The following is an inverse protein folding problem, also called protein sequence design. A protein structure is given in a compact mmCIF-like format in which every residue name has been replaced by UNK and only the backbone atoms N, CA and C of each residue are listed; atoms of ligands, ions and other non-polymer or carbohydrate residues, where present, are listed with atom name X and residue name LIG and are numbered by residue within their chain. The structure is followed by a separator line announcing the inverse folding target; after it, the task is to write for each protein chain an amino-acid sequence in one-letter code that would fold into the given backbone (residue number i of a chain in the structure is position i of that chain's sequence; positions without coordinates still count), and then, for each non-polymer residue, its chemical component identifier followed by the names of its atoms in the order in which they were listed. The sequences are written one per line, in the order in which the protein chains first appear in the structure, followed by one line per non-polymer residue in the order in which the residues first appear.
data_IF_514753727875
#
_entry.id   IF_514753727875
#
_cell.length_a   1.000
_cell.length_b   1.000
_cell.length_c   1.000
_cell.angle_alpha   90.00
_cell.angle_beta   90.00
_cell.angle_gamma   90.00
#
_symmetry.space_group_name_H-M   'P 1'
#
loop_
_entity.id
_entity.type
_entity.pdbx_description
1 polymer ?
#
# COMPACT_ATOMS: atom_id res chain seq x y z
N UNK A 1 18.16 -1.19 14.50
CA UNK A 1 18.18 0.08 13.59
C UNK A 1 17.36 -0.44 12.41
N UNK A 2 15.87 -0.20 11.92
CA UNK A 2 15.31 -0.43 11.29
C UNK A 2 16.12 0.01 9.92
N UNK A 3 15.53 -0.58 8.33
CA UNK A 3 16.18 -0.28 7.26
C UNK A 3 15.35 0.20 6.50
N UNK A 4 15.06 1.83 6.01
CA UNK A 4 14.46 2.37 5.12
C UNK A 4 14.93 2.46 3.61
N UNK A 5 13.41 2.39 2.18
CA UNK A 5 13.77 2.26 1.60
C UNK A 5 13.03 3.38 1.33
N UNK A 6 13.15 4.90 0.96
CA UNK A 6 11.86 5.51 0.34
C UNK A 6 11.79 7.08 1.83
N UNK A 7 11.02 7.67 1.69
CA UNK A 7 10.19 8.60 2.74
C UNK A 7 9.03 8.42 3.23
N UNK A 8 9.07 7.97 4.94
CA UNK A 8 8.26 7.78 4.97
C UNK A 8 6.67 9.12 5.04
N UNK A 9 7.49 10.15 4.83
CA UNK A 9 6.09 11.56 4.81
C UNK A 9 5.67 11.30 3.41
N UNK A 10 5.76 10.18 2.68
CA UNK A 10 5.76 10.22 0.96
C UNK A 10 5.14 8.43 0.94
N UNK A 11 6.29 7.98 0.61
CA UNK A 11 6.10 6.58 0.37
C UNK A 11 7.69 5.88 0.97
N UNK A 12 7.48 4.87 1.70
CA UNK A 12 8.69 3.83 2.17
C UNK A 12 8.63 2.49 2.22
N UNK A 13 9.05 1.83 2.06
CA UNK A 13 9.26 0.58 2.86
C UNK A 13 10.47 0.20 4.06
N UNK A 14 9.35 -0.17 5.21
CA UNK A 14 10.66 -0.08 6.26
C UNK A 14 10.69 -1.57 6.43
N UNK A 15 11.90 -2.29 6.81
CA UNK A 15 12.28 -3.63 7.08
C UNK A 15 12.51 -3.69 8.61
N UNK A 16 12.18 -4.70 9.56
CA UNK A 16 12.29 -4.98 10.92
C UNK A 16 13.97 -5.11 10.97
N UNK A 17 14.66 -4.42 11.91
CA UNK A 17 15.73 -4.38 12.65
C UNK A 17 16.40 -5.78 12.47
N UNK A 18 17.46 -6.26 11.80
CA UNK A 18 18.18 -8.10 11.70
C UNK A 18 17.24 -8.49 10.63
N UNK A 19 16.66 -7.80 9.38
CA UNK A 19 16.30 -8.27 8.36
C UNK A 19 17.12 -8.09 7.01
N UNK A 20 17.76 -8.52 6.49
CA UNK A 20 18.50 -8.69 5.04
C UNK A 20 17.77 -8.81 3.93
N UNK A 21 17.90 -7.20 3.04
CA UNK A 21 17.00 -7.78 1.81
C UNK A 21 17.28 -9.23 0.99
N UNK A 22 17.97 -9.69 0.86
CA UNK A 22 18.91 -10.66 0.59
C UNK A 22 17.47 -11.83 0.96
N UNK A 23 17.47 -11.61 1.57
CA UNK A 23 16.48 -12.73 2.08
C UNK A 23 15.38 -12.50 2.03
N UNK A 24 14.33 -14.04 1.21
CA UNK A 24 13.25 -13.69 0.63
C UNK A 24 11.75 -14.02 1.19
N UNK A 25 12.05 -13.78 2.49
CA UNK A 25 11.10 -13.48 3.17
C UNK A 25 11.81 -12.59 4.31
N UNK A 26 10.60 -11.80 5.31
CA UNK A 26 11.07 -11.02 6.87
C UNK A 26 9.98 -10.06 6.87
N UNK A 27 10.20 -9.37 7.57
CA UNK A 27 9.18 -8.42 8.44
C UNK A 27 9.47 -6.86 8.01
N UNK A 28 8.10 -6.90 7.25
CA UNK A 28 8.39 -5.42 6.77
C UNK A 28 6.70 -4.69 6.84
N UNK A 29 7.10 -2.76 6.64
CA UNK A 29 6.22 -2.21 6.88
C UNK A 29 5.88 -1.45 5.56
N UNK A 30 5.18 -0.94 5.15
CA UNK A 30 4.71 0.20 3.80
C UNK A 30 4.36 1.60 4.33
N UNK A 31 4.86 2.57 4.19
CA UNK A 31 4.99 4.06 4.65
C UNK A 31 3.94 4.63 3.97
N UNK A 32 2.43 5.15 3.85
CA UNK A 32 1.61 5.89 2.87
C UNK A 32 1.83 7.28 3.75
N UNK A 33 2.44 8.30 3.16
CA UNK A 33 2.15 9.51 4.07
C UNK A 33 2.29 9.98 4.93
N UNK A 34 3.44 9.42 6.11
CA UNK A 34 3.37 9.51 7.55
C UNK A 34 3.00 8.17 8.16
N UNK A 35 1.78 7.44 7.44
CA UNK A 35 1.17 6.28 8.46
C UNK A 35 1.96 5.00 7.68
N UNK A 36 2.08 3.79 8.05
CA UNK A 36 2.29 2.35 7.88
C UNK A 36 1.07 1.64 7.61
N UNK A 37 1.02 0.39 6.60
CA UNK A 37 0.55 -0.04 6.92
C UNK A 37 1.23 -1.70 6.90
N UNK A 38 0.76 -2.77 7.46
CA UNK A 38 1.44 -3.89 7.90
C UNK A 38 2.18 -3.83 9.39
N UNK A 39 2.41 -5.04 9.88
CA UNK A 39 2.78 -5.52 11.30
C UNK A 39 4.18 -5.83 10.67
N UNK A 40 5.10 -5.66 11.90
CA UNK A 40 6.18 -6.47 11.79
C UNK A 40 5.86 -7.93 12.45
N UNK A 41 4.91 -8.10 13.92
CA UNK A 41 4.50 -9.60 14.40
C UNK A 41 4.57 -10.65 13.54
N UNK A 42 4.54 -10.31 11.90
CA UNK A 42 4.72 -11.25 10.74
C UNK A 42 5.35 -11.37 10.07
N UNK A 43 5.84 -12.51 9.62
CA UNK A 43 6.37 -12.22 8.33
C UNK A 43 5.97 -11.92 6.47
N UNK A 44 6.35 -11.49 5.89
CA UNK A 44 5.92 -11.03 4.36
C UNK A 44 7.05 -11.73 3.80
N UNK A 45 6.40 -12.36 2.35
CA UNK A 45 7.53 -12.48 1.23
C UNK A 45 7.48 -11.50 0.59
N UNK A 46 9.24 -10.89 0.52
CA UNK A 46 9.36 -9.76 -0.17
C UNK A 46 8.76 -9.78 -1.59
N UNK A 47 9.73 -10.51 -2.53
CA UNK A 47 8.91 -10.68 -3.60
C UNK A 47 7.73 -10.70 -4.12
N UNK A 48 6.43 -11.72 -3.30
CA UNK A 48 4.73 -11.26 -3.44
C UNK A 48 4.51 -10.00 -3.54
N UNK A 49 5.18 -9.24 -2.22
CA UNK A 49 4.61 -8.16 -2.19
C UNK A 49 5.19 -6.64 -3.31
N UNK A 50 6.41 -7.12 -3.54
CA UNK A 50 6.85 -6.17 -4.75
C UNK A 50 6.10 -6.40 -5.92
N UNK A 51 5.87 -7.65 -6.26
CA UNK A 51 4.67 -7.60 -7.20
C UNK A 51 3.68 -7.36 -7.21
N UNK A 52 3.19 -7.56 -6.30
CA UNK A 52 2.00 -6.90 -5.96
C UNK A 52 1.73 -5.38 -6.28
N UNK A 53 2.92 -4.30 -5.82
CA UNK A 53 3.27 -3.10 -5.23
C UNK A 53 3.53 -2.88 -6.98
N UNK A 54 4.03 -3.56 -7.86
CA UNK A 54 4.43 -3.67 -9.27
C UNK A 54 3.15 -3.47 -10.44
N UNK A 55 2.38 -4.31 -9.66
CA UNK A 55 1.13 -4.55 -10.17
C UNK A 55 0.00 -3.35 -10.12
N UNK A 56 0.25 -2.87 -9.31
CA UNK A 56 -0.29 -0.96 -8.84
C UNK A 56 -0.16 -0.10 -10.16
N UNK A 57 1.26 -0.41 -10.48
CA UNK A 57 1.61 0.58 -12.07
C UNK A 57 0.88 0.05 -13.16
N UNK A 58 0.25 -0.85 -13.14
CA UNK A 58 -0.87 -1.11 -14.02
C UNK A 58 -1.99 -0.82 -14.25
N UNK A 59 -2.53 -0.72 -12.91
CA UNK A 59 -3.92 -0.58 -12.39
C UNK A 59 -4.17 1.03 -13.06
N UNK A 60 -4.45 1.35 -14.38
CA UNK A 60 -5.24 2.59 -14.17
C UNK A 60 -6.64 2.89 -14.10
N UNK A 61 -6.80 3.70 -13.37
CA UNK A 61 -8.37 4.38 -13.16
C UNK A 61 -9.03 5.49 -14.35
N UNK A 62 -9.46 4.82 -15.45
CA UNK A 62 -9.94 5.82 -16.47
C UNK A 62 -11.30 6.24 -16.19
N UNK A 63 -11.71 7.01 -15.01
CA UNK A 63 -12.91 7.51 -14.86
C UNK A 63 -13.10 8.84 -14.86
N UNK A 64 -13.57 9.11 -15.79
CA UNK A 64 -13.80 10.73 -16.42
C UNK A 64 -14.66 11.26 -15.32
N UNK A 65 -15.53 10.62 -14.50
CA UNK A 65 -16.95 11.24 -13.45
C UNK A 65 -16.49 11.26 -12.02
N UNK A 66 -14.77 10.54 -11.47
CA UNK A 66 -14.98 10.96 -10.33
C UNK A 66 -14.36 11.77 -10.03
N UNK A 67 -15.00 12.51 -9.28
CA UNK A 67 -14.83 13.82 -8.48
C UNK A 67 -13.17 13.34 -7.03
N UNK A 68 -12.36 13.27 -7.52
CA UNK A 68 -10.67 13.16 -6.31
C UNK A 68 -11.21 14.10 -5.25
N UNK A 69 -11.68 14.78 -5.37
CA UNK A 69 -11.67 16.02 -3.87
C UNK A 69 -12.36 14.86 -2.72
N UNK A 70 -12.86 13.91 -3.19
CA UNK A 70 -13.70 13.08 -2.60
C UNK A 70 -13.16 11.53 -2.61
N UNK A 71 -12.05 11.38 -1.73
CA UNK A 71 -11.56 9.75 -1.74
C UNK A 71 -12.23 8.62 -0.94
N UNK A 72 -13.55 9.23 -0.40
CA UNK A 72 -14.23 8.01 0.35
C UNK A 72 -15.13 7.85 -0.50
N UNK A 73 -16.13 8.39 -1.30
CA UNK A 73 -16.93 8.25 -2.54
C UNK A 73 -16.15 7.34 -3.28
N UNK A 74 -14.70 7.44 -3.89
CA UNK A 74 -13.91 6.94 -4.82
C UNK A 74 -13.63 5.53 -4.55
N UNK A 75 -13.38 5.28 -3.05
CA UNK A 75 -13.07 3.93 -2.44
C UNK A 75 -14.29 3.48 -1.95
N UNK A 76 -15.52 3.69 -1.72
CA UNK A 76 -16.84 3.25 -2.02
C UNK A 76 -17.05 2.86 -3.08
N UNK A 77 -16.96 3.75 -4.33
CA UNK A 77 -17.36 3.38 -5.72
C UNK A 77 -16.58 1.36 -6.30
N UNK A 78 -15.29 1.78 -5.39
CA UNK A 78 -14.49 0.75 -5.92
C UNK A 78 -14.61 -0.34 -5.19
N UNK A 79 -14.95 -0.60 -3.44
CA UNK A 79 -15.27 -1.11 -2.96
C UNK A 79 -16.74 -2.08 -2.99
N UNK A 80 -17.80 -0.83 -3.34
CA UNK A 80 -19.04 -1.71 -3.83
C UNK A 80 -19.33 -2.27 -4.88
N UNK A 81 -18.33 -2.59 -5.57
CA UNK A 81 -18.36 -3.63 -7.12
C UNK A 81 -19.06 -3.41 -7.78
N UNK A 82 -19.84 -2.15 -7.97
CA UNK A 82 -20.66 -2.01 -8.90
C UNK A 82 -20.50 -1.66 -10.75
N UNK A 83 -18.92 -1.86 -10.86
CA UNK A 83 -18.36 -1.52 -12.24
C UNK A 83 -17.84 -2.68 -12.64
N UNK A 84 -17.62 -2.94 -13.97
CA UNK A 84 -17.12 -4.11 -13.97
C UNK A 84 -15.59 -3.79 -13.84
N UNK A 85 -14.59 -4.84 -13.27
CA UNK A 85 -13.51 -5.07 -13.31
C UNK A 85 -12.94 -4.37 -12.14
N UNK A 86 -13.90 -3.51 -11.07
CA UNK A 86 -13.67 -3.09 -9.92
C UNK A 86 -12.33 -3.78 -9.24
N UNK A 87 -12.70 -5.15 -8.92
CA UNK A 87 -11.46 -5.89 -7.99
C UNK A 87 -10.08 -5.96 -8.18
N UNK A 88 -9.79 -5.21 -9.28
CA UNK A 88 -8.78 -5.33 -10.08
C UNK A 88 -7.79 -4.29 -9.27
N UNK A 89 -8.95 -3.00 -8.48
CA UNK A 89 -8.16 -2.18 -7.90
C UNK A 89 -7.61 -2.63 -5.86
N UNK A 90 -8.34 -3.58 -6.26
CA UNK A 90 -7.93 -4.26 -4.75
C UNK A 90 -6.23 -4.58 -4.45
N UNK A 91 -5.70 -4.12 -3.37
CA UNK A 91 -4.56 -4.39 -3.01
C UNK A 91 -3.81 -5.25 -2.11
N UNK A 92 -4.30 -6.64 -2.10
CA UNK A 92 -3.61 -7.57 -0.89
C UNK A 92 -1.91 -7.74 -1.25
N UNK A 93 -1.29 -7.78 -0.30
CA UNK A 93 0.00 -7.54 -0.10
C UNK A 93 0.82 -9.03 1.12
N UNK A 94 -0.26 -9.77 1.48
CA UNK A 94 -0.36 -10.90 1.75
C UNK A 94 -0.56 -10.79 3.48
N UNK A 95 -0.33 -11.87 4.40
CA UNK A 95 -1.18 -11.64 6.07
C UNK A 95 -0.59 -10.76 6.83
N UNK A 96 0.60 -10.38 6.88
CA UNK A 96 0.89 -9.66 7.62
C UNK A 96 -0.02 -7.69 7.17
N UNK A 97 -0.69 -7.57 6.31
CA UNK A 97 -1.26 -6.50 5.70
C UNK A 97 -3.14 -7.14 5.50
N UNK A 98 -3.11 -8.33 6.33
CA UNK A 98 -4.65 -8.45 6.12
C UNK A 98 -5.79 -7.71 7.11
N UNK A 99 -5.49 -7.37 7.92
CA UNK A 99 -6.23 -6.22 8.74
C UNK A 99 -6.29 -4.57 8.02
N UNK A 100 -5.90 -5.06 6.65
CA UNK A 100 -6.20 -3.40 5.83
C UNK A 100 -7.22 -3.52 4.73
N UNK A 101 -8.05 -2.64 4.68
CA UNK A 101 -9.11 -2.81 3.42
C UNK A 101 -7.87 -1.93 2.54
N UNK A 102 -7.52 -2.55 1.16
CA UNK A 102 -6.63 -1.63 0.65
C UNK A 102 -7.29 -1.09 -0.70
N UNK A 103 -6.99 -0.35 -1.86
CA UNK A 103 -7.23 -0.04 -2.94
C UNK A 103 -6.25 1.05 -3.35
N UNK A 104 -5.49 0.30 -4.30
CA UNK A 104 -4.97 0.83 -5.41
C UNK A 104 -4.86 0.75 -6.65
N UNK A 105 -4.44 2.68 -6.89
CA UNK A 105 -4.73 2.41 -8.84
C UNK A 105 -3.88 3.79 -9.15
N UNK A 106 -3.62 3.91 -10.60
CA UNK A 106 -2.72 5.10 -11.04
C UNK A 106 -3.67 6.00 -12.18
N UNK A 107 -3.54 7.20 -12.02
CA UNK A 107 -4.20 8.26 -12.23
C UNK A 107 -3.29 9.08 -12.72
N UNK A 108 -3.14 9.89 -13.70
CA UNK A 108 -2.55 11.51 -14.26
C UNK A 108 -1.15 11.14 -13.52
N UNK A 109 -0.36 10.11 -14.06
CA UNK A 109 1.12 9.92 -13.50
C UNK A 109 1.73 9.55 -12.01
N UNK A 110 0.24 9.57 -11.59
CA UNK A 110 0.35 9.37 -9.60
C UNK A 110 -0.28 8.01 -9.19
N UNK A 111 0.32 7.67 -8.16
CA UNK A 111 0.28 6.20 -7.36
C UNK A 111 -1.21 6.92 -6.31
N UNK A 112 -2.62 6.71 -6.70
CA UNK A 112 -3.24 6.75 -5.09
C UNK A 112 -3.24 5.58 -4.53
N UNK A 113 -3.21 5.59 -2.99
CA UNK A 113 -3.54 4.71 -2.07
C UNK A 113 -4.34 5.10 -1.41
N UNK A 114 -5.71 4.14 -1.18
CA UNK A 114 -6.51 4.58 0.11
C UNK A 114 -7.30 3.36 0.80
N UNK A 115 -7.22 3.20 2.11
CA UNK A 115 -6.69 2.30 2.95
C UNK A 115 -7.69 2.44 4.43
N UNK A 116 -8.52 1.63 5.30
CA UNK A 116 -8.78 1.43 6.33
C UNK A 116 -8.23 0.38 7.24
N UNK A 117 -8.11 0.70 8.76
CA UNK A 117 -7.81 -0.48 9.10
C UNK A 117 -9.29 -1.28 9.99
N UNK A 118 -9.33 -2.21 9.29
CA UNK A 118 -10.83 -3.15 9.66
C UNK A 118 -11.07 -3.04 11.26
N UNK A 119 -11.96 -3.11 11.42
CA UNK A 119 -12.82 -3.29 13.25
C UNK A 119 -12.30 -3.82 13.46
N UNK A 120 -12.39 -5.60 12.95
CA UNK A 120 -11.58 -6.84 12.79
C UNK A 120 -10.11 -6.92 12.39
N UNK A 121 -9.26 -6.22 13.49
CA UNK A 121 -8.05 -6.81 13.16
C UNK A 121 -7.41 -7.87 14.32
N UNK A 122 -6.51 -8.55 13.71
CA UNK A 122 -5.39 -9.61 14.14
C UNK A 122 -4.36 -9.02 15.45
N UNK A 123 -3.41 -7.63 14.56
CA UNK A 123 -2.10 -7.37 15.17
C UNK A 123 -2.68 -6.04 16.22
N UNK A 124 -1.91 -5.88 16.55
CA UNK A 124 -2.31 -4.21 17.43
C UNK A 124 -1.46 -3.00 16.84
N UNK A 125 -2.61 -2.14 16.70
CA UNK A 125 -1.34 -0.66 16.09
C UNK A 125 -1.89 0.49 16.96
N UNK A 126 -0.69 0.62 17.84
CA UNK A 126 -1.09 2.08 18.90
C UNK A 126 -1.21 3.42 18.10
N UNK A 127 -1.92 3.98 18.40
CA UNK A 127 -2.58 4.97 18.04
C UNK A 127 -3.16 5.44 16.73
N UNK A 128 -3.02 4.29 15.98
CA UNK A 128 -3.68 4.20 14.36
C UNK A 128 -4.78 5.19 13.94
N UNK A 129 -4.90 5.70 13.07
CA UNK A 129 -6.10 6.84 12.84
C UNK A 129 -7.59 5.81 12.59
N UNK A 130 -8.52 6.42 12.65
CA UNK A 130 -9.89 5.48 13.07
C UNK A 130 -9.91 6.08 11.30
N UNK A 131 -11.06 4.91 10.41
CA UNK A 131 -11.40 5.73 9.46
C UNK A 131 -10.84 5.77 8.20
N UNK A 132 -11.26 6.28 7.24
CA UNK A 132 -10.36 6.32 5.93
C UNK A 132 -9.18 7.06 5.73
N UNK A 133 -8.24 6.68 5.21
CA UNK A 133 -6.41 6.77 4.85
C UNK A 133 -6.47 7.25 3.13
N UNK A 134 -5.78 8.20 2.51
CA UNK A 134 -5.55 8.01 1.73
C UNK A 134 -3.90 8.65 1.80
N UNK A 135 -2.95 8.52 0.52
CA UNK A 135 -1.53 9.16 0.18
C UNK A 135 -1.63 8.84 -1.43
N UNK A 136 -1.33 9.97 -1.75
CA UNK A 136 -0.63 9.86 -3.25
C UNK A 136 0.78 10.40 -3.27
N UNK A 137 1.44 9.41 -4.88
CA UNK A 137 2.41 9.45 -4.71
C UNK A 137 3.07 9.43 -6.49
N UNK A 138 4.05 10.13 -6.79
CA UNK A 138 4.10 10.25 -7.69
C UNK A 138 5.00 8.85 -8.43
N UNK A 139 4.41 8.52 -9.95
CA UNK A 139 4.32 7.27 -10.37
C UNK A 139 6.25 7.14 -10.72
N UNK A 140 6.92 8.05 -10.16
CA UNK A 140 8.51 8.17 -10.46
C UNK A 140 9.31 7.62 -9.03
N UNK A 141 8.57 8.05 -8.57
CA UNK A 141 8.91 8.44 -6.87
C UNK A 141 8.79 7.03 -6.40
N UNK A 142 7.34 6.03 -6.74
CA UNK A 142 7.16 5.23 -6.21
C UNK A 142 7.86 4.13 -6.86
N UNK A 143 8.01 4.11 -8.29
CA UNK A 143 9.05 3.31 -8.96
C UNK A 143 10.02 3.25 -8.91
N UNK A 144 11.20 4.46 -8.11
CA UNK A 144 12.14 4.67 -7.55
C UNK A 144 12.33 3.94 -6.55
N UNK A 145 11.56 3.74 -5.61
CA UNK A 145 11.27 2.99 -4.19
C UNK A 145 10.95 1.32 -4.46
N UNK A 146 10.44 0.93 -5.14
CA UNK A 146 10.46 -0.11 -6.01
C UNK A 146 11.58 -0.90 -6.33
N UNK A 147 12.37 -0.13 -7.31
CA UNK A 147 13.87 -0.53 -7.94
C UNK A 147 14.91 -0.61 -6.78
N UNK A 148 14.77 0.39 -5.95
CA UNK A 148 15.70 0.05 -4.64
C UNK A 148 15.36 -1.03 -3.67
N UNK A 149 14.46 -1.43 -3.59
CA UNK A 149 13.37 -2.56 -2.95
C UNK A 149 13.94 -3.77 -3.72
N UNK A 150 13.93 -4.01 -4.85
CA UNK A 150 14.43 -5.17 -5.54
C UNK A 150 15.47 -4.91 -5.88
N UNK A 151 16.82 -4.44 -5.23
CA UNK A 151 18.16 -4.85 -5.40
C UNK A 151 18.54 -4.84 -4.13
N UNK A 152 18.35 -4.65 -3.05
CA UNK A 152 18.84 -5.23 -1.84
C UNK A 152 18.87 -6.13 -1.89
#
# INVERSE_FOLDING_TARGET
MSLFIGDKEKFAIELASNEELGHKVGRLRIWLGDKYIGTFDDASIYSLVLMQLKNVLAKNLDVECLDFDDMVRVYDLIKSEKFDGAARYFLSLGDSFDDFSIVAFCKDGEVFFIWTLMDEHFFEYEDYPTGLQYSIVPVAYFSKVLSGFSRG
#
